data_IF_513305651023
#
_entry.id   IF_513305651023
#
_cell.length_a   1.000
_cell.length_b   1.000
_cell.length_c   1.000
_cell.angle_alpha   90.00
_cell.angle_beta   90.00
_cell.angle_gamma   90.00
#
_symmetry.space_group_name_H-M   'P 1'
#
loop_
_entity.id
_entity.type
_entity.pdbx_description
1 polymer ?
#
# COMPACT_ATOMS: atom_id res chain seq x y z
N UNK A 1 51.31 30.02 -8.34
CA UNK A 1 50.67 30.45 -8.77
C UNK A 1 50.73 29.22 -9.99
N UNK A 2 49.54 28.31 -10.15
CA UNK A 2 48.60 27.94 -11.17
C UNK A 2 47.71 26.68 -10.60
N UNK A 3 46.60 27.01 -11.22
CA UNK A 3 45.33 26.37 -10.74
C UNK A 3 44.78 25.15 -10.95
N UNK A 4 43.99 24.74 -10.61
CA UNK A 4 43.04 23.05 -11.71
C UNK A 4 43.33 22.11 -11.37
N UNK A 5 42.75 20.52 -11.81
CA UNK A 5 41.36 20.76 -11.63
C UNK A 5 41.41 19.78 -10.59
N UNK A 6 40.18 19.61 -9.50
CA UNK A 6 38.91 18.94 -9.78
C UNK A 6 39.18 17.48 -10.10
N UNK A 7 38.56 17.00 -8.48
CA UNK A 7 38.43 15.34 -8.61
C UNK A 7 37.10 15.45 -7.34
N UNK A 8 36.21 15.75 -7.71
CA UNK A 8 34.41 14.99 -6.67
C UNK A 8 34.64 14.25 -5.60
N UNK A 9 34.54 14.97 -4.25
CA UNK A 9 33.84 13.94 -3.43
C UNK A 9 32.50 13.57 -3.90
N UNK A 10 32.96 11.94 -4.01
CA UNK A 10 32.45 10.62 -3.66
C UNK A 10 32.17 10.66 -2.57
N UNK A 11 30.90 11.23 -1.64
CA UNK A 11 30.00 11.03 -1.06
C UNK A 11 30.07 9.36 -0.56
N UNK A 12 30.66 8.77 0.71
CA UNK A 12 30.76 7.38 0.52
C UNK A 12 29.25 7.37 0.73
N UNK A 13 28.40 6.17 0.05
CA UNK A 13 27.19 5.62 -0.04
C UNK A 13 27.58 4.80 1.20
N UNK A 14 26.78 5.09 2.08
CA UNK A 14 26.36 4.11 3.23
C UNK A 14 25.56 3.21 3.08
N UNK A 15 26.21 1.80 2.60
CA UNK A 15 25.49 0.76 3.22
C UNK A 15 25.59 0.16 4.32
N UNK A 16 23.75 0.27 4.78
CA UNK A 16 24.18 -0.34 5.91
C UNK A 16 23.57 -1.66 5.59
N UNK A 17 24.27 -2.49 6.77
CA UNK A 17 24.37 -3.84 6.98
C UNK A 17 22.83 -3.90 7.46
N UNK A 18 22.08 -4.41 6.66
CA UNK A 18 20.56 -4.74 7.35
C UNK A 18 20.83 -6.18 8.27
N UNK A 19 20.56 -6.17 9.59
CA UNK A 19 20.61 -7.35 10.83
C UNK A 19 19.27 -7.73 10.50
N UNK A 20 19.75 -9.29 10.35
CA UNK A 20 19.31 -10.27 9.96
C UNK A 20 17.96 -11.06 11.45
N UNK A 21 17.91 -9.61 12.06
CA UNK A 21 16.88 -10.37 13.52
C UNK A 21 16.39 -9.06 13.59
N UNK A 22 15.84 -8.32 13.16
CA UNK A 22 14.96 -7.14 14.18
C UNK A 22 13.63 -8.05 13.66
N UNK A 23 13.04 -8.19 14.46
CA UNK A 23 11.61 -8.36 14.99
C UNK A 23 11.23 -7.62 15.63
N UNK A 24 9.98 -7.37 15.39
CA UNK A 24 9.21 -7.23 13.95
C UNK A 24 10.05 -6.73 12.98
N UNK A 25 9.62 -7.57 11.33
CA UNK A 25 9.82 -6.74 10.10
C UNK A 25 9.67 -5.26 10.10
N UNK A 26 10.73 -4.10 10.15
CA UNK A 26 10.41 -3.03 9.95
C UNK A 26 9.94 -2.77 8.65
N UNK A 27 8.23 -2.42 8.64
CA UNK A 27 7.09 -2.23 7.21
C UNK A 27 7.64 -0.76 7.00
N UNK A 28 7.86 -0.12 6.03
CA UNK A 28 7.79 0.98 5.48
C UNK A 28 6.96 1.48 4.08
N UNK A 29 6.86 2.50 3.89
CA UNK A 29 5.89 2.79 2.66
C UNK A 29 6.77 4.69 2.31
N UNK A 30 6.31 4.42 0.86
CA UNK A 30 7.11 5.59 -0.11
C UNK A 30 5.71 7.05 0.51
N UNK A 31 5.96 8.00 0.48
CA UNK A 31 5.30 9.32 -0.08
C UNK A 31 5.81 9.98 -1.04
N UNK A 32 5.76 9.67 -2.33
CA UNK A 32 6.22 10.80 -3.18
C UNK A 32 5.50 12.53 -2.71
N UNK A 33 4.44 12.29 -3.00
CA UNK A 33 3.31 13.54 -2.20
C UNK A 33 3.81 14.29 -1.60
N UNK A 34 4.15 13.88 -0.14
CA UNK A 34 4.32 13.99 1.19
C UNK A 34 4.86 16.23 1.35
N UNK A 35 5.15 16.52 -0.04
CA UNK A 35 5.35 18.15 -0.30
C UNK A 35 4.30 18.71 -0.92
N UNK A 36 3.49 18.40 -1.24
CA UNK A 36 2.51 18.74 -1.81
C UNK A 36 0.92 18.84 -0.86
N UNK A 37 0.10 19.78 -0.78
CA UNK A 37 -0.88 20.24 -0.48
C UNK A 37 -2.06 19.90 -1.52
N UNK A 38 -2.97 19.09 -1.06
CA UNK A 38 -3.96 18.27 -1.74
C UNK A 38 -4.92 19.17 -2.09
N UNK A 39 -5.09 20.60 -1.57
CA UNK A 39 -6.30 21.63 -1.59
C UNK A 39 -6.06 22.33 -2.85
N UNK A 40 -4.65 23.04 -3.30
CA UNK A 40 -4.09 23.51 -4.26
C UNK A 40 -3.25 23.26 -5.23
N UNK A 41 -3.00 22.37 -4.74
CA UNK A 41 -2.48 21.45 -6.36
C UNK A 41 -3.20 20.86 -7.15
N UNK A 42 -2.92 20.91 -8.54
CA UNK A 42 -3.58 20.68 -9.47
C UNK A 42 -3.80 19.52 -9.45
N UNK A 43 -4.72 18.10 -9.71
CA UNK A 43 -4.27 16.99 -9.79
C UNK A 43 -3.43 16.33 -11.13
N UNK A 44 -2.90 17.16 -11.78
CA UNK A 44 -2.33 17.13 -12.98
C UNK A 44 -0.92 16.61 -12.45
N UNK A 45 -0.66 17.29 -11.69
CA UNK A 45 0.54 17.27 -10.61
C UNK A 45 0.77 16.35 -10.21
N UNK A 46 -0.09 15.94 -9.11
CA UNK A 46 -0.16 14.11 -8.87
C UNK A 46 -0.03 13.00 -9.67
N UNK A 47 -0.75 13.42 -11.00
CA UNK A 47 -0.64 12.43 -11.89
C UNK A 47 0.84 12.38 -12.68
N UNK A 48 1.19 13.36 -12.64
CA UNK A 48 3.14 13.55 -13.54
C UNK A 48 3.98 12.73 -12.12
N UNK A 49 3.73 12.86 -10.32
CA UNK A 49 4.57 12.51 -9.78
C UNK A 49 4.24 11.14 -9.84
N UNK A 50 3.49 10.65 -9.56
CA UNK A 50 2.80 8.93 -9.74
C UNK A 50 3.26 7.88 -11.19
N UNK A 51 3.57 9.46 -12.03
CA UNK A 51 4.02 8.45 -13.60
C UNK A 51 5.47 8.49 -13.27
N UNK A 52 6.25 9.84 -12.94
CA UNK A 52 7.56 9.32 -12.70
C UNK A 52 7.67 8.95 -11.77
N UNK A 53 6.78 8.84 -10.47
CA UNK A 53 7.82 7.30 -9.28
C UNK A 53 7.01 6.00 -9.93
N UNK A 54 6.52 5.79 -10.81
CA UNK A 54 6.39 4.61 -11.82
C UNK A 54 7.18 4.05 -12.94
N UNK A 55 7.41 4.82 -13.54
CA UNK A 55 8.93 4.92 -14.29
C UNK A 55 10.25 4.67 -13.16
N UNK A 56 10.15 5.06 -12.35
CA UNK A 56 11.28 4.69 -11.52
C UNK A 56 11.53 3.18 -10.74
N UNK A 57 10.27 2.29 -10.40
CA UNK A 57 9.88 1.08 -10.18
C UNK A 57 9.33 0.51 -11.50
N UNK A 58 9.68 0.77 -12.41
CA UNK A 58 9.26 0.01 -13.53
C UNK A 58 9.01 -1.22 -13.62
N UNK A 59 10.67 -2.30 -12.53
CA UNK A 59 10.36 -3.33 -12.56
C UNK A 59 9.58 -3.79 -11.40
N UNK A 60 8.85 -3.18 -10.75
CA UNK A 60 7.47 -3.44 -9.94
C UNK A 60 6.62 -3.34 -10.85
N UNK A 61 5.68 -4.95 -10.24
CA UNK A 61 4.27 -4.99 -10.65
C UNK A 61 3.46 -4.07 -9.89
N UNK A 62 2.72 -3.38 -10.76
CA UNK A 62 1.66 -2.20 -9.48
C UNK A 62 0.73 -2.97 -9.36
N UNK A 63 0.23 -2.29 -8.00
CA UNK A 63 -1.23 -2.90 -7.36
C UNK A 63 -1.76 -1.81 -6.47
N UNK A 64 -3.27 -2.30 -6.94
CA UNK A 64 -4.17 -0.81 -6.34
C UNK A 64 -4.84 -1.52 -5.29
N UNK A 65 -5.32 -0.67 -4.39
CA UNK A 65 -6.27 -1.40 -3.25
C UNK A 65 -6.99 -0.24 -2.37
N UNK A 66 -8.14 -0.33 -2.24
CA UNK A 66 -9.11 0.50 -1.86
C UNK A 66 -10.15 -0.29 -1.14
N UNK A 67 -10.60 0.61 0.10
CA UNK A 67 -11.63 0.18 0.82
C UNK A 67 -12.44 1.41 1.04
N UNK A 68 -13.30 0.61 0.74
CA UNK A 68 -15.05 1.78 0.80
C UNK A 68 -15.90 1.56 2.15
N UNK A 69 -16.50 2.56 2.54
CA UNK A 69 -17.57 2.38 3.43
C UNK A 69 -18.16 3.60 3.30
N UNK A 70 -19.94 2.98 3.06
CA UNK A 70 -21.36 4.06 3.13
C UNK A 70 -22.09 3.38 4.01
N UNK A 71 -23.12 4.21 4.31
CA UNK A 71 -24.14 4.10 4.91
C UNK A 71 -24.71 2.13 5.32
N UNK A 72 -24.77 1.50 4.33
CA UNK A 72 -25.47 0.27 4.06
C UNK A 72 -24.25 -0.73 3.65
N UNK A 73 -23.27 -0.42 3.38
CA UNK A 73 -22.20 -1.37 2.50
C UNK A 73 -20.79 -0.51 2.83
N UNK A 74 -20.20 -1.67 3.19
CA UNK A 74 -18.85 -2.08 3.05
C UNK A 74 -17.93 -2.96 2.21
N UNK A 75 -16.98 -2.40 1.81
CA UNK A 75 -16.58 -2.95 0.35
C UNK A 75 -14.70 -2.56 0.24
N UNK A 76 -14.22 -4.16 -0.14
CA UNK A 76 -12.68 -3.60 -0.78
C UNK A 76 -12.20 -3.73 -2.19
N UNK A 77 -11.71 -3.33 -3.02
CA UNK A 77 -10.80 -3.76 -3.87
C UNK A 77 -9.30 -3.60 -4.48
N UNK A 78 -9.04 -4.47 -5.40
CA UNK A 78 -8.06 -4.71 -5.43
C UNK A 78 -7.99 -4.80 -6.95
N UNK A 79 -6.80 -3.63 -7.67
CA UNK A 79 -6.32 -4.19 -9.12
C UNK A 79 -5.27 -4.64 -9.70
N UNK A 80 -5.26 -5.62 -10.11
CA UNK A 80 -3.56 -6.01 -10.51
C UNK A 80 -3.74 -6.70 -11.69
N UNK A 81 -2.70 -6.08 -12.67
CA UNK A 81 -2.72 -7.08 -13.99
C UNK A 81 -4.32 -7.10 -15.16
N UNK A 82 -4.65 -5.78 -15.16
CA UNK A 82 -6.14 -5.61 -15.61
C UNK A 82 -6.92 -6.82 -15.01
N UNK A 83 -7.13 -7.55 -13.49
CA UNK A 83 -7.58 -8.16 -13.28
C UNK A 83 -8.49 -7.23 -12.07
N UNK A 84 -10.05 -7.20 -11.62
CA UNK A 84 -10.53 -6.44 -11.02
C UNK A 84 -10.89 -7.60 -9.57
N UNK A 85 -10.21 -7.47 -8.62
CA UNK A 85 -11.18 -8.41 -7.35
C UNK A 85 -11.60 -7.32 -6.57
N UNK A 86 -12.63 -7.94 -5.84
CA UNK A 86 -13.86 -7.15 -4.72
C UNK A 86 -14.55 -7.89 -4.22
N UNK A 87 -14.69 -7.52 -2.77
CA UNK A 87 -15.50 -8.29 -1.92
C UNK A 87 -16.45 -7.43 -1.06
N UNK A 88 -17.79 -7.25 -0.42
CA UNK A 88 -18.49 -6.91 0.70
C UNK A 88 -18.06 -7.62 1.87
N UNK A 89 -18.13 -6.87 2.57
CA UNK A 89 -17.73 -6.92 3.96
C UNK A 89 -18.76 -6.80 4.94
N UNK A 90 -18.94 -6.91 5.81
CA UNK A 90 -20.32 -6.80 7.04
C UNK A 90 -20.61 -5.63 6.94
N UNK A 91 -21.30 -4.83 7.15
CA UNK A 91 -21.59 -3.60 7.14
C UNK A 91 -21.32 -2.49 8.70
N UNK A 92 -20.63 -3.79 9.36
CA UNK A 92 -20.38 -3.06 11.02
C UNK A 92 -18.81 -3.08 10.52
N UNK A 93 -18.08 -3.27 9.71
CA UNK A 93 -16.95 -3.12 9.57
C UNK A 93 -15.94 -1.91 9.39
N UNK A 94 -15.49 -1.14 9.74
CA UNK A 94 -14.85 -0.13 9.87
C UNK A 94 -14.30 0.12 8.43
N UNK A 95 -13.96 1.44 7.32
CA UNK A 95 -13.19 1.61 6.26
C UNK A 95 -11.64 1.19 6.76
N UNK A 96 -11.04 1.33 7.99
CA UNK A 96 -9.82 1.56 8.05
C UNK A 96 -9.75 -0.09 7.88
N UNK A 97 -11.18 -1.12 8.25
CA UNK A 97 -10.70 -2.70 7.86
C UNK A 97 -10.83 -3.20 6.84
N UNK A 98 -11.88 -2.20 5.52
CA UNK A 98 -12.02 -2.83 4.47
C UNK A 98 -10.41 -2.35 3.88
N UNK A 99 -9.65 -1.19 3.95
CA UNK A 99 -8.64 -1.03 3.62
C UNK A 99 -7.05 -1.83 3.80
N UNK A 100 -7.14 -2.19 4.91
CA UNK A 100 -6.38 -3.86 5.66
C UNK A 100 -6.86 -5.04 4.93
N UNK A 101 -8.16 -5.12 4.57
CA UNK A 101 -8.16 -6.44 3.77
C UNK A 101 -8.17 -6.00 2.34
N UNK A 102 -8.28 -5.22 1.93
CA UNK A 102 -7.59 -5.01 0.60
C UNK A 102 -6.07 -5.24 0.35
N UNK A 103 -5.35 -4.19 1.17
CA UNK A 103 -3.96 -5.10 1.28
C UNK A 103 -3.66 -6.24 1.31
N UNK A 104 -4.30 -7.02 2.68
CA UNK A 104 -4.13 -8.34 3.35
C UNK A 104 -4.09 -9.28 1.80
N UNK A 105 -5.44 -9.18 0.75
CA UNK A 105 -5.75 -9.73 -0.22
C UNK A 105 -4.97 -9.91 -1.15
N UNK A 106 -4.63 -8.50 -1.46
CA UNK A 106 -2.76 -7.95 -2.54
C UNK A 106 -2.35 -9.33 -2.51
N UNK A 107 -1.98 -9.25 -1.09
CA UNK A 107 -0.60 -9.83 -0.90
C UNK A 107 -0.46 -11.51 -1.01
N UNK A 108 -2.02 -12.09 -0.31
CA UNK A 108 -2.02 -13.51 -0.40
C UNK A 108 -2.58 -13.83 -2.18
N UNK A 109 -2.93 -12.37 -3.20
CA UNK A 109 -2.77 -12.84 -4.03
C UNK A 109 -1.20 -12.61 -4.35
N UNK A 110 -0.18 -11.92 -4.30
CA UNK A 110 0.90 -12.17 -4.83
C UNK A 110 1.66 -13.20 -4.41
N UNK A 111 1.49 -13.95 -3.32
CA UNK A 111 2.01 -15.14 -2.61
C UNK A 111 1.78 -16.54 -3.39
N UNK A 112 0.86 -16.38 -4.49
CA UNK A 112 0.67 -17.27 -5.37
C UNK A 112 1.23 -17.31 -6.70
N UNK A 113 1.71 -16.66 -6.65
CA UNK A 113 1.91 -15.57 -7.86
C UNK A 113 3.99 -16.17 -8.19
N UNK A 114 4.54 -16.53 -9.23
CA UNK A 114 5.89 -16.39 -10.06
C UNK A 114 6.72 -15.31 -9.87
N UNK A 115 6.13 -14.54 -10.38
CA UNK A 115 6.69 -12.92 -9.69
C UNK A 115 7.49 -12.64 -8.92
N UNK A 116 8.38 -11.69 -8.33
CA UNK A 116 8.81 -11.50 -6.80
C UNK A 116 8.97 -9.94 -6.54
N UNK A 117 8.64 -9.36 -7.59
CA UNK A 117 8.48 -7.69 -7.43
C UNK A 117 7.55 -7.04 -7.68
N UNK A 118 6.40 -6.64 -6.57
CA UNK A 118 5.53 -5.69 -6.23
C UNK A 118 5.30 -4.54 -5.39
N UNK A 119 4.59 -3.30 -6.54
CA UNK A 119 4.59 -2.12 -5.82
C UNK A 119 2.91 -2.07 -5.52
N UNK A 120 2.46 -1.99 -4.25
CA UNK A 120 1.30 -1.69 -3.56
C UNK A 120 1.18 0.03 -3.56
N UNK A 121 -0.20 0.28 -4.19
CA UNK A 121 -0.65 1.61 -4.04
C UNK A 121 -1.52 1.36 -3.12
N UNK A 122 -1.72 2.37 -2.15
CA UNK A 122 -2.85 2.16 -1.25
C UNK A 122 -3.15 4.00 -1.09
N UNK A 123 -4.00 4.58 -0.95
CA UNK A 123 -4.47 6.20 -1.10
C UNK A 123 -4.95 6.45 1.12
N UNK A 124 -5.19 5.24 1.38
CA UNK A 124 -5.11 5.20 3.00
C UNK A 124 -4.08 5.26 3.95
N UNK A 125 -3.55 6.39 4.45
CA UNK A 125 -3.08 7.10 5.57
C UNK A 125 -2.54 6.10 6.35
N UNK A 126 -4.03 5.90 6.98
CA UNK A 126 -4.51 5.30 8.17
C UNK A 126 -3.80 3.62 8.16
N UNK A 127 -4.08 3.10 7.24
CA UNK A 127 -3.76 1.64 6.63
C UNK A 127 -2.33 1.80 6.50
N UNK A 128 -1.60 2.45 5.97
CA UNK A 128 -0.14 2.51 5.57
C UNK A 128 0.69 2.47 7.11
N UNK A 129 0.28 3.85 8.05
CA UNK A 129 0.37 4.37 9.65
C UNK A 129 0.03 2.98 10.61
N UNK A 130 -1.03 2.51 10.64
CA UNK A 130 -1.00 1.00 11.25
C UNK A 130 -0.28 0.24 11.08
N UNK A 131 0.47 -0.13 9.43
CA UNK A 131 0.97 -1.54 9.53
C UNK A 131 2.65 -0.82 9.65
N UNK A 132 2.82 0.70 9.81
CA UNK A 132 4.29 0.58 10.31
C UNK A 132 4.21 0.60 11.90
N UNK A 133 3.32 0.48 12.65
CA UNK A 133 3.79 1.08 14.01
C UNK A 133 2.64 -0.35 14.50
N UNK A 134 3.18 -1.35 14.39
CA UNK A 134 2.65 -2.49 14.79
C UNK A 134 2.95 -2.52 16.65
N UNK A 135 2.97 -1.47 17.13
CA UNK A 135 3.62 -1.91 18.83
C UNK A 135 1.77 -1.34 18.96
N UNK A 136 1.16 -0.40 18.63
CA UNK A 136 0.27 -0.20 18.67
C UNK A 136 -1.21 0.18 18.06
N UNK A 137 -0.77 -0.78 16.91
CA UNK A 137 -1.53 -1.48 16.29
C UNK A 137 -2.44 -3.02 16.60
N UNK A 138 -3.67 -2.95 17.26
CA UNK A 138 -4.43 -4.24 17.85
C UNK A 138 -5.27 -4.55 16.86
N UNK A 139 -4.52 -4.26 15.64
CA UNK A 139 -5.48 -4.60 14.31
C UNK A 139 -5.50 -6.32 13.84
N UNK A 140 -6.32 -6.92 14.01
CA UNK A 140 -5.80 -8.53 13.93
C UNK A 140 -5.71 -8.46 12.72
N UNK A 141 -5.93 -8.29 11.41
CA UNK A 141 -6.01 -7.90 10.07
C UNK A 141 -4.13 -7.45 9.58
N UNK A 142 -4.06 -6.12 10.42
CA UNK A 142 -2.88 -5.70 10.59
C UNK A 142 -1.78 -6.60 10.93
N UNK A 143 -1.51 -7.61 11.66
CA UNK A 143 -0.90 -8.69 12.45
C UNK A 143 -0.91 -9.71 11.12
N UNK A 144 -1.98 -10.03 10.60
CA UNK A 144 -2.55 -11.04 9.24
C UNK A 144 -1.10 -10.77 8.23
N UNK A 145 -1.45 -9.28 7.76
CA UNK A 145 -0.93 -8.53 6.95
C UNK A 145 0.90 -8.60 6.95
N UNK A 146 1.66 -8.22 8.26
CA UNK A 146 2.92 -8.78 9.07
C UNK A 146 3.08 -9.83 8.87
N UNK A 147 2.49 -10.80 9.51
CA UNK A 147 2.91 -12.16 9.13
C UNK A 147 3.19 -12.82 7.24
N UNK A 148 2.15 -12.28 6.88
CA UNK A 148 2.40 -12.39 5.19
C UNK A 148 3.45 -11.76 4.52
N UNK A 149 3.75 -10.52 4.88
CA UNK A 149 4.66 -10.21 4.84
C UNK A 149 6.53 -10.44 4.55
N UNK A 150 6.47 -11.03 6.36
CA UNK A 150 7.63 -12.15 6.60
C UNK A 150 7.70 -13.45 5.92
N UNK A 151 6.16 -14.00 5.65
CA UNK A 151 6.31 -14.96 4.55
C UNK A 151 6.82 -14.63 3.35
N UNK A 152 6.36 -13.90 2.58
CA UNK A 152 7.00 -13.18 1.12
C UNK A 152 8.49 -12.65 1.51
N UNK A 153 8.99 -12.18 2.32
CA UNK A 153 10.18 -11.87 2.51
C UNK A 153 11.13 -12.97 2.63
N UNK A 154 10.95 -13.87 3.08
CA UNK A 154 11.62 -15.30 3.39
C UNK A 154 11.48 -15.95 1.60
N UNK A 155 11.05 -15.71 1.05
CA UNK A 155 11.08 -16.16 -0.24
C UNK A 155 11.50 -15.23 -1.46
N UNK A 156 12.17 -14.18 -0.95
CA UNK A 156 12.98 -13.27 -1.60
C UNK A 156 11.80 -12.50 -2.10
N UNK A 157 10.43 -12.78 -1.91
CA UNK A 157 9.44 -11.38 -2.86
C UNK A 157 9.64 -9.92 -1.98
N UNK A 158 10.14 -8.87 -3.04
CA UNK A 158 9.88 -7.94 -2.44
C UNK A 158 8.45 -7.25 -2.34
N UNK A 159 8.41 -6.63 -1.75
CA UNK A 159 6.99 -5.69 -2.03
C UNK A 159 7.51 -4.48 -1.21
N UNK A 160 7.06 -3.41 -2.13
CA UNK A 160 7.20 -1.84 -2.01
C UNK A 160 5.71 -1.59 -1.47
N UNK A 161 5.05 -0.81 -0.58
CA UNK A 161 4.58 0.08 -0.38
C UNK A 161 4.47 1.59 -1.17
N UNK A 162 3.50 1.98 -1.66
CA UNK A 162 3.36 3.45 -1.89
C UNK A 162 1.98 4.05 -1.57
N UNK A 163 2.32 4.96 -0.59
CA UNK A 163 1.25 6.19 -0.14
C UNK A 163 0.61 7.07 -1.96
N UNK A 164 -0.37 6.99 -1.90
CA UNK A 164 -1.02 7.69 -3.19
C UNK A 164 -2.03 8.49 -2.51
N UNK A 165 -2.42 9.89 -3.18
CA UNK A 165 -4.24 10.34 -3.28
C UNK A 165 -4.83 9.78 -3.68
N UNK A 166 -5.84 9.74 -2.75
CA UNK A 166 -7.07 9.56 -3.41
C UNK A 166 -7.67 11.07 -4.62
N UNK A 167 -8.55 9.77 -5.54
CA UNK A 167 -9.68 11.12 -6.52
C UNK A 167 -8.48 12.54 -7.56
N UNK A 168 -7.56 11.42 -7.52
CA UNK A 168 -6.83 12.54 -8.45
C UNK A 168 -6.82 12.11 -9.76
N UNK A 169 -7.45 10.98 -10.26
CA UNK A 169 -7.11 10.65 -11.68
C UNK A 169 -6.57 9.35 -12.01
N UNK A 170 -5.96 8.76 -10.53
CA UNK A 170 -5.08 7.84 -11.20
C UNK A 170 -5.55 6.79 -11.50
N UNK A 171 -5.59 6.16 -12.95
CA UNK A 171 -6.18 4.87 -13.28
C UNK A 171 -6.55 3.85 -12.31
N UNK A 172 -5.52 3.07 -12.07
CA UNK A 172 -5.26 1.90 -10.97
C UNK A 172 -5.74 2.21 -9.60
N UNK A 173 -5.97 3.66 -9.32
CA UNK A 173 -6.65 3.89 -7.70
C UNK A 173 -8.36 3.49 -8.11
N UNK A 174 -8.29 4.79 -8.96
CA UNK A 174 -10.08 4.79 -9.41
C UNK A 174 -10.85 3.53 -9.64
N UNK A 175 -10.66 2.44 -10.18
CA UNK A 175 -11.02 1.59 -10.68
C UNK A 175 -11.24 0.51 -9.11
N UNK A 176 -9.80 0.97 -7.96
CA UNK A 176 -9.58 -0.42 -7.40
C UNK A 176 -11.05 0.55 -6.11
N UNK A 177 -11.28 1.77 -5.78
CA UNK A 177 -12.53 2.76 -5.64
C UNK A 177 -13.95 2.07 -5.96
N UNK A 178 -13.60 2.48 -7.31
CA UNK A 178 -15.17 1.77 -7.85
C UNK A 178 -15.51 0.45 -7.46
N UNK A 179 -14.05 -0.72 -7.43
CA UNK A 179 -14.85 -1.88 -7.10
C UNK A 179 -14.61 -2.29 -5.58
N UNK A 180 -14.45 -1.70 -5.25
CA UNK A 180 -15.20 -1.16 -3.81
C UNK A 180 -15.93 -0.93 -3.24
N UNK A 181 -16.73 0.07 -4.01
CA UNK A 181 -18.31 0.88 -3.71
C UNK A 181 -19.11 -0.51 -4.65
N UNK A 182 -18.78 -1.10 -5.64
CA UNK A 182 -19.87 -1.78 -6.20
C UNK A 182 -19.63 -3.35 -5.91
N UNK A 183 -19.18 -3.73 -4.83
CA UNK A 183 -19.10 -4.71 -4.06
C UNK A 183 -20.63 -5.79 -4.11
N UNK A 184 -20.63 -7.03 -4.71
CA UNK A 184 -22.43 -7.46 -4.70
C UNK A 184 -21.85 -9.01 -4.05
N UNK A 185 -20.60 -9.57 -3.89
CA UNK A 185 -20.29 -10.58 -3.31
C UNK A 185 -19.89 -10.66 -1.80
N UNK A 186 -20.13 -11.81 -0.99
CA UNK A 186 -19.76 -11.35 0.47
C UNK A 186 -18.88 -11.63 0.84
N UNK A 187 -18.38 -11.62 2.18
CA UNK A 187 -16.93 -11.81 2.46
C UNK A 187 -17.80 -12.32 4.28
N UNK A 188 -17.48 -13.47 4.29
CA UNK A 188 -17.87 -13.62 5.81
C UNK A 188 -16.50 -13.74 6.15
N UNK A 189 -15.95 -12.78 7.21
CA UNK A 189 -14.91 -12.51 7.79
C UNK A 189 -15.28 -12.78 9.21
N UNK A 190 -14.87 -12.86 10.45
CA UNK A 190 -15.18 -12.24 11.54
C UNK A 190 -14.42 -11.06 11.82
N UNK A 191 -15.67 -10.10 12.58
CA UNK A 191 -15.61 -9.03 12.86
C UNK A 191 -14.37 -8.60 13.81
N UNK A 192 -13.42 -7.72 13.61
CA UNK A 192 -12.11 -6.91 14.41
C UNK A 192 -13.08 -6.56 16.15
N UNK A 193 -12.21 -6.16 17.02
CA UNK A 193 -13.22 -5.96 18.51
C UNK A 193 -13.43 -4.23 18.08
N UNK A 194 -12.36 -3.97 17.18
CA UNK A 194 -12.47 -2.22 17.50
C UNK A 194 -13.71 -2.07 16.33
N UNK A 195 -14.50 -2.72 15.72
CA UNK A 195 -15.69 -2.50 14.66
C UNK A 195 -16.95 -2.90 15.67
N UNK A 196 -16.87 -3.38 16.49
CA UNK A 196 -18.11 -4.24 17.29
C UNK A 196 -18.44 -2.52 18.39
N UNK A 197 -17.73 -1.81 18.86
CA UNK A 197 -17.87 -0.59 19.68
C UNK A 197 -18.22 0.56 18.95
N UNK A 198 -18.77 0.50 17.47
CA UNK A 198 -19.42 1.60 16.73
C UNK A 198 -21.08 1.91 17.02
#
# INVERSE_FOLDING_TARGET
MKRSLGDLEISTVQVYHIDFFSFPPQFSFLNPFSKFDKSTTNPVVFQQIFLSHRTQFYTYSPIFTDGSKTASRVGWGVVFDQNVFSRRLNASCSVLTAELMAIWLALEKVFILPENTFCIYSDSLSALETLAHPQTATHPIASEILCLLARLKARDCEILFCWIPSHVGIHGNELADTAAKSTSTDLNHPLPYADIKK
#
